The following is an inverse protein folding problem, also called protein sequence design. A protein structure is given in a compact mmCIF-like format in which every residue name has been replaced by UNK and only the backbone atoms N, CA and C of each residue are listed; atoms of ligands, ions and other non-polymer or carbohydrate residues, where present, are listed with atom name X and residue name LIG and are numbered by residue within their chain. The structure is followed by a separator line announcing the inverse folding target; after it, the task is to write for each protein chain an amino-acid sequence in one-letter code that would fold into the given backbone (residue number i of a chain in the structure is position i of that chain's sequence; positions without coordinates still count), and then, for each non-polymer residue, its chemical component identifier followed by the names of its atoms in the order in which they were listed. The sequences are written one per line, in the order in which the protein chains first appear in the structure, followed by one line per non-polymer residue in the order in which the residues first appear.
data_IF_710373142062
#
_entry.id   IF_710373142062
#
_cell.length_a   1.000
_cell.length_b   1.000
_cell.length_c   1.000
_cell.angle_alpha   90.00
_cell.angle_beta   90.00
_cell.angle_gamma   90.00
#
_symmetry.space_group_name_H-M   'P 1'
#
loop_
_entity.id
_entity.type
_entity.pdbx_description
1 polymer ?
#
# COMPACT_ATOMS: atom_id res chain seq x y z
N UNK A 1 -10.09 30.90 -4.36
CA UNK A 1 -10.04 31.37 -2.94
C UNK A 1 -10.31 30.45 -2.02
N UNK A 2 -9.97 29.75 -1.14
CA UNK A 2 -10.14 29.16 -0.34
C UNK A 2 -10.71 29.22 1.11
N UNK A 3 -12.34 28.93 1.34
CA UNK A 3 -12.74 29.70 2.68
C UNK A 3 -12.67 27.97 3.52
N UNK A 4 -12.19 28.46 4.90
CA UNK A 4 -12.29 27.40 5.57
C UNK A 4 -13.13 27.97 6.64
N UNK A 5 -14.44 26.70 6.93
CA UNK A 5 -15.13 27.11 7.81
C UNK A 5 -15.21 26.28 9.38
N UNK A 6 -14.95 27.07 10.77
CA UNK A 6 -14.76 26.49 11.72
C UNK A 6 -16.44 26.01 12.34
N UNK A 7 -17.22 25.58 12.22
CA UNK A 7 -18.70 25.29 12.88
C UNK A 7 -18.37 24.50 14.55
N UNK A 8 -18.53 25.43 15.55
CA UNK A 8 -18.42 25.01 16.71
C UNK A 8 -20.22 25.11 17.50
N UNK A 9 -20.48 24.08 18.00
CA UNK A 9 -22.25 24.15 18.68
C UNK A 9 -22.20 25.02 19.90
N UNK A 10 -22.93 25.74 20.60
CA UNK A 10 -23.21 27.02 21.38
C UNK A 10 -22.05 26.76 22.77
N UNK A 11 -22.49 25.80 23.09
CA UNK A 11 -22.48 24.95 24.40
C UNK A 11 -20.51 24.70 24.28
N UNK A 12 -19.92 24.34 22.93
CA UNK A 12 -18.11 24.58 22.96
C UNK A 12 -17.40 25.74 21.95
N UNK A 13 -18.38 26.80 22.10
CA UNK A 13 -17.45 28.01 21.51
C UNK A 13 -16.36 28.04 21.82
N UNK A 14 -15.12 28.45 21.08
CA UNK A 14 -13.98 28.74 21.83
C UNK A 14 -13.11 27.53 22.23
N UNK A 15 -13.48 26.44 22.66
CA UNK A 15 -12.47 24.99 23.17
C UNK A 15 -12.18 24.22 21.28
N UNK A 16 -12.46 24.54 20.30
CA UNK A 16 -11.81 23.77 19.19
C UNK A 16 -10.36 25.02 19.16
N UNK A 17 -9.77 24.09 18.31
CA UNK A 17 -8.38 24.79 17.96
C UNK A 17 -8.34 24.49 16.68
N UNK A 18 -8.35 25.30 15.77
CA UNK A 18 -7.85 24.31 14.20
C UNK A 18 -6.83 25.33 13.96
N UNK A 19 -6.01 24.36 13.45
CA UNK A 19 -4.41 24.21 13.26
C UNK A 19 -4.30 24.00 11.63
N UNK A 20 -4.09 24.96 10.84
CA UNK A 20 -3.49 24.71 9.23
C UNK A 20 -2.17 24.82 9.23
N UNK A 21 -1.08 23.84 9.51
CA UNK A 21 0.19 23.34 9.00
C UNK A 21 0.41 23.65 7.90
N UNK A 22 -0.29 23.45 6.93
CA UNK A 22 -0.16 23.78 5.49
C UNK A 22 -1.04 23.39 4.37
N UNK A 23 -0.87 24.70 3.65
CA UNK A 23 -1.68 24.46 2.60
C UNK A 23 -0.99 24.35 1.09
N UNK A 24 -1.19 23.51 0.75
CA UNK A 24 -0.26 22.47 -0.76
C UNK A 24 -1.83 22.92 -1.83
N UNK A 25 -1.16 24.12 -2.43
CA UNK A 25 -2.32 24.57 -3.48
C UNK A 25 -1.86 23.91 -4.96
N UNK A 26 -2.62 22.94 -5.06
CA UNK A 26 -2.70 22.25 -6.33
C UNK A 26 -3.18 23.26 -7.49
N UNK A 27 -2.02 23.44 -8.47
CA UNK A 27 -2.24 25.14 -9.37
C UNK A 27 -3.15 24.24 -10.44
N UNK A 28 -3.43 23.14 -10.70
CA UNK A 28 -4.29 22.80 -11.52
C UNK A 28 -4.65 21.49 -10.85
N UNK A 29 -6.25 21.05 -11.36
CA UNK A 29 -6.46 19.49 -11.11
C UNK A 29 -5.11 18.35 -11.32
N UNK A 30 -4.47 17.83 -10.17
CA UNK A 30 -3.23 17.29 -10.44
C UNK A 30 -3.49 16.20 -11.38
N UNK A 31 -4.52 15.64 -11.40
CA UNK A 31 -4.80 14.49 -12.64
C UNK A 31 -4.94 15.09 -14.00
N UNK A 32 -5.01 16.16 -13.95
CA UNK A 32 -5.18 17.14 -15.60
C UNK A 32 -3.74 17.62 -15.78
N UNK A 33 -2.77 18.20 -14.89
CA UNK A 33 -1.78 18.49 -14.86
C UNK A 33 -0.76 17.69 -15.14
N UNK A 34 -0.85 16.71 -14.92
CA UNK A 34 0.50 15.72 -14.94
C UNK A 34 -0.45 14.98 -16.55
N UNK A 35 -1.05 14.90 -16.81
CA UNK A 35 -1.81 14.23 -18.22
C UNK A 35 -2.45 12.85 -17.67
N UNK A 36 -2.52 12.66 -16.31
CA UNK A 36 -2.52 11.33 -15.58
C UNK A 36 -4.09 11.14 -15.84
N UNK A 37 -4.48 11.13 -17.01
CA UNK A 37 -6.12 10.32 -17.44
C UNK A 37 -6.01 9.01 -17.05
N UNK A 38 -7.47 8.46 -16.58
CA UNK A 38 -7.97 7.29 -16.54
C UNK A 38 -7.37 6.52 -17.93
N UNK A 39 -6.69 5.30 -17.63
CA UNK A 39 -6.57 4.75 -18.95
C UNK A 39 -5.20 4.84 -19.73
N UNK A 40 -4.12 5.57 -18.91
CA UNK A 40 -3.00 5.51 -19.44
C UNK A 40 -2.08 4.80 -19.10
N UNK A 41 -2.20 3.18 -18.23
CA UNK A 41 -1.71 2.05 -18.44
C UNK A 41 -2.16 1.52 -19.68
N UNK A 42 -1.10 0.19 -19.80
CA UNK A 42 -1.37 -0.73 -21.03
C UNK A 42 -2.47 -1.37 -21.20
N UNK A 43 -3.26 -1.30 -21.75
CA UNK A 43 -4.44 -2.17 -22.23
C UNK A 43 -4.46 -3.62 -21.07
N UNK A 44 -3.04 -4.74 -20.82
CA UNK A 44 -3.19 -5.58 -20.37
C UNK A 44 -3.24 -5.74 -19.11
N UNK A 45 -3.10 -4.00 -18.30
CA UNK A 45 -3.54 -4.35 -17.08
C UNK A 45 -4.39 -4.86 -16.38
N UNK A 46 -4.48 -5.82 -15.47
CA UNK A 46 -6.31 -5.93 -14.64
C UNK A 46 -6.52 -4.99 -13.71
N UNK A 47 -7.98 -4.73 -13.85
CA UNK A 47 -8.50 -4.20 -12.74
C UNK A 47 -8.60 -4.50 -11.42
N UNK A 48 -8.51 -4.06 -10.42
CA UNK A 48 -8.48 -4.48 -9.05
C UNK A 48 -9.94 -5.40 -9.12
N UNK A 49 -11.26 -4.82 -9.18
CA UNK A 49 -12.53 -5.40 -9.21
C UNK A 49 -12.92 -6.34 -10.13
N UNK A 50 -11.88 -6.79 -11.05
CA UNK A 50 -12.17 -7.93 -11.68
C UNK A 50 -12.20 -8.88 -10.97
N UNK A 51 -12.78 -10.40 -11.36
CA UNK A 51 -12.89 -11.31 -10.61
C UNK A 51 -11.65 -12.37 -10.00
N UNK A 52 -10.92 -12.08 -10.65
CA UNK A 52 -9.49 -12.57 -9.78
C UNK A 52 -8.76 -11.61 -8.63
N UNK A 53 -9.27 -10.42 -8.67
CA UNK A 53 -8.76 -9.29 -7.74
C UNK A 53 -9.91 -9.76 -6.18
N UNK A 54 -10.86 -10.49 -6.85
CA UNK A 54 -11.95 -10.52 -5.19
C UNK A 54 -11.48 -11.46 -4.10
N UNK A 55 -10.03 -12.18 -4.24
CA UNK A 55 -9.55 -13.05 -3.12
C UNK A 55 -8.78 -11.63 -2.06
N UNK A 56 -8.39 -11.36 -3.18
CA UNK A 56 -7.43 -9.96 -2.68
C UNK A 56 -7.75 -8.60 -2.03
N UNK A 57 -9.50 -8.24 -1.73
CA UNK A 57 -9.74 -7.52 -1.62
C UNK A 57 -9.21 -6.53 -0.42
N UNK A 58 -9.13 -7.29 0.58
CA UNK A 58 -7.87 -6.67 1.80
C UNK A 58 -6.65 -6.16 1.70
N UNK A 59 -5.68 -6.84 0.71
CA UNK A 59 -4.82 -6.30 0.30
C UNK A 59 -4.97 -4.91 -0.65
N UNK A 60 -5.68 -4.96 -1.47
CA UNK A 60 -6.02 -4.01 -2.63
C UNK A 60 -6.54 -2.54 -1.85
N UNK A 61 -7.02 -2.95 -0.26
CA UNK A 61 -7.31 -1.65 0.37
C UNK A 61 -6.15 -1.18 1.18
N UNK A 62 -5.08 -1.64 0.90
CA UNK A 62 -3.84 -1.32 1.73
C UNK A 62 -2.76 -0.13 0.21
N UNK A 63 -3.23 -0.32 -0.79
CA UNK A 63 -2.49 0.20 -1.72
C UNK A 63 -2.48 1.29 -1.98
N UNK A 64 -1.82 2.38 -2.45
CA UNK A 64 -2.15 3.65 -2.47
C UNK A 64 -1.27 3.80 -3.63
N UNK A 65 -1.73 4.90 -4.67
CA UNK A 65 -0.66 5.67 -5.53
C UNK A 65 -0.06 6.76 -4.93
N UNK A 66 1.26 6.80 -5.35
CA UNK A 66 2.32 8.14 -4.46
C UNK A 66 2.33 9.09 -5.42
N UNK A 67 2.44 10.26 -5.39
CA UNK A 67 2.64 11.42 -6.09
C UNK A 67 3.48 12.37 -5.36
N UNK A 68 4.65 12.50 -5.73
CA UNK A 68 5.94 13.24 -5.58
C UNK A 68 6.67 14.02 -6.56
N UNK A 69 6.88 15.16 -6.35
CA UNK A 69 7.86 16.10 -7.32
C UNK A 69 7.72 15.62 -8.78
N UNK A 70 6.51 15.34 -9.38
CA UNK A 70 6.15 15.18 -10.57
C UNK A 70 6.48 13.64 -11.14
N UNK A 71 7.02 12.24 -10.14
CA UNK A 71 7.24 11.54 -9.79
C UNK A 71 5.96 10.66 -9.42
N UNK A 72 5.61 9.31 -10.18
CA UNK A 72 4.39 8.58 -9.86
C UNK A 72 5.27 7.33 -8.93
N UNK A 73 4.46 6.83 -8.04
CA UNK A 73 5.09 5.67 -7.29
C UNK A 73 3.72 5.10 -6.91
N UNK A 74 3.72 3.64 -6.50
CA UNK A 74 2.75 2.99 -5.62
C UNK A 74 3.49 2.73 -4.07
N UNK A 75 2.89 2.82 -2.93
CA UNK A 75 3.12 2.22 -1.39
C UNK A 75 1.85 1.15 -1.30
N UNK A 76 2.65 1.09 0.43
CA UNK A 76 1.73 0.00 0.45
C UNK A 76 1.63 0.48 2.23
N UNK A 77 0.44 0.42 2.71
CA UNK A 77 0.01 0.85 3.97
C UNK A 77 0.82 -0.55 4.95
N UNK A 78 1.13 -1.31 5.69
CA UNK A 78 2.02 -1.90 6.15
C UNK A 78 1.54 -2.21 7.90
N UNK A 79 1.42 -3.10 8.58
CA UNK A 79 1.06 -3.43 9.77
C UNK A 79 2.64 -3.67 10.70
N UNK A 80 2.22 -3.28 11.61
CA UNK A 80 3.51 -3.32 12.86
C UNK A 80 3.24 -4.07 13.99
N UNK A 81 4.10 -4.62 14.40
CA UNK A 81 3.56 -6.00 15.85
C UNK A 81 3.18 -5.08 16.74
N UNK A 82 2.89 -3.99 17.42
CA UNK A 82 2.22 -3.34 18.29
C UNK A 82 0.79 -2.87 17.77
N UNK A 83 0.76 -3.41 16.35
CA UNK A 83 -0.91 -3.12 16.16
C UNK A 83 -1.74 -1.97 16.61
N UNK A 84 -0.89 -0.48 16.54
CA UNK A 84 -1.41 0.83 17.04
C UNK A 84 -1.58 1.56 16.03
N UNK A 85 -1.76 1.34 14.42
CA UNK A 85 -2.27 1.76 13.13
C UNK A 85 -1.58 2.88 13.07
N UNK A 86 -0.19 2.87 13.39
CA UNK A 86 0.92 3.96 12.85
C UNK A 86 0.63 3.88 11.32
N UNK A 87 0.95 4.75 10.41
CA UNK A 87 0.42 5.04 9.42
C UNK A 87 1.38 4.59 8.27
N UNK A 88 2.43 3.30 8.68
CA UNK A 88 3.54 2.96 7.72
C UNK A 88 3.01 2.47 6.16
N UNK A 89 3.85 3.40 5.22
CA UNK A 89 3.72 3.22 3.91
C UNK A 89 5.09 2.87 3.58
N UNK A 90 4.90 1.29 3.05
CA UNK A 90 6.42 0.48 2.29
C UNK A 90 6.31 0.92 1.08
N UNK A 91 7.39 1.67 0.41
CA UNK A 91 7.69 1.78 -0.96
C UNK A 91 9.33 1.50 -1.61
N UNK A 92 9.05 2.08 -2.68
CA UNK A 92 10.94 1.87 -3.07
C UNK A 92 11.87 3.02 -2.69
N UNK A 93 13.02 3.06 -2.57
CA UNK A 93 14.12 3.30 -2.04
C UNK A 93 14.56 4.56 -3.09
N UNK A 94 14.22 3.92 -4.54
CA UNK A 94 14.15 5.11 -5.80
C UNK A 94 13.08 6.25 -6.15
N UNK A 95 12.11 5.98 -5.02
CA UNK A 95 11.10 6.59 -4.88
C UNK A 95 11.29 7.73 -4.36
N UNK A 96 12.60 7.80 -3.62
CA UNK A 96 12.83 9.02 -3.31
C UNK A 96 12.07 9.20 -1.86
N UNK A 97 11.89 8.52 -0.58
CA UNK A 97 11.00 8.45 0.47
C UNK A 97 11.57 9.49 1.39
N UNK A 98 13.10 10.33 1.44
CA UNK A 98 13.22 11.23 2.01
C UNK A 98 12.54 12.88 1.93
N UNK A 99 12.23 12.62 0.54
CA UNK A 99 11.47 13.96 -0.39
C UNK A 99 10.37 13.59 -0.34
N UNK A 100 9.34 12.66 0.22
CA UNK A 100 8.07 12.41 0.44
C UNK A 100 7.39 13.64 1.19
N UNK A 101 8.18 14.49 2.22
CA UNK A 101 7.27 15.68 3.17
C UNK A 101 6.15 16.27 2.16
N UNK A 102 6.11 16.45 1.09
CA UNK A 102 4.59 17.47 0.40
C UNK A 102 3.93 15.97 -0.48
N UNK A 103 4.43 14.72 -0.57
CA UNK A 103 3.62 13.69 -1.46
C UNK A 103 2.35 13.69 -1.09
N UNK A 104 1.95 13.47 -2.33
CA UNK A 104 0.16 12.78 -1.86
C UNK A 104 0.03 11.49 -1.89
N UNK A 105 -0.70 10.93 -1.35
CA UNK A 105 -0.96 9.03 -0.72
C UNK A 105 -2.40 9.61 -1.52
N UNK A 106 -2.84 8.54 -2.56
CA UNK A 106 -3.91 8.36 -2.87
C UNK A 106 -4.68 6.94 -2.50
N UNK A 107 -6.09 6.99 -1.70
CA UNK A 107 -6.30 5.96 -0.94
C UNK A 107 -7.34 5.46 -2.42
N UNK A 108 -8.04 4.07 -2.53
CA UNK A 108 -9.26 3.52 -2.95
C UNK A 108 -9.04 4.22 -4.45
N UNK A 109 -7.71 4.48 -5.26
CA UNK A 109 -8.01 5.02 -6.76
C UNK A 109 -8.55 3.60 -7.69
N UNK A 110 -9.83 3.27 -7.69
CA UNK A 110 -9.93 1.95 -7.86
C UNK A 110 -11.14 2.32 -9.24
N UNK A 111 -10.68 1.40 -10.52
CA UNK A 111 -11.89 1.50 -11.14
C UNK A 111 -12.88 0.91 -10.72
N UNK A 112 -14.09 1.55 -10.80
CA UNK A 112 -15.20 0.71 -10.34
C UNK A 112 -16.19 -0.40 -11.32
N UNK A 113 -15.53 -0.36 -12.21
CA UNK A 113 -15.87 -1.36 -13.52
C UNK A 113 -14.61 -2.39 -13.73
N UNK A 114 -14.64 -3.50 -14.11
CA UNK A 114 -13.91 -4.80 -14.76
C UNK A 114 -13.67 -3.99 -16.23
N UNK A 115 -12.54 -2.99 -16.26
CA UNK A 115 -12.24 -2.63 -18.26
C UNK A 115 -11.99 -4.01 -18.86
N UNK A 116 -11.47 -4.29 -20.09
CA UNK A 116 -11.20 -5.24 -20.90
C UNK A 116 -9.54 -4.86 -20.84
N UNK A 117 -9.27 -6.38 -20.74
CA UNK A 117 -7.39 -6.44 -21.22
C UNK A 117 -7.52 -6.25 -22.71
N UNK A 118 -8.54 -5.67 -23.47
CA UNK A 118 -7.40 -5.66 -25.01
C UNK A 118 -7.73 -4.27 -25.10
N UNK A 119 -8.84 -3.45 -24.39
CA UNK A 119 -9.46 -2.10 -24.45
C UNK A 119 -8.96 -1.31 -23.27
N UNK A 120 -8.68 -0.31 -23.59
CA UNK A 120 -8.13 0.53 -22.03
C UNK A 120 -9.23 1.20 -22.08
N UNK A 121 -10.30 0.67 -21.06
CA UNK A 121 -11.69 1.17 -20.50
C UNK A 121 -12.05 1.23 -19.39
N UNK A 122 -10.84 1.55 -18.65
CA UNK A 122 -11.47 1.72 -16.49
C UNK A 122 -12.12 2.90 -17.02
N UNK A 123 -12.56 3.02 -15.24
CA UNK A 123 -13.22 4.37 -15.26
C UNK A 123 -12.35 5.13 -13.80
N UNK A 124 -12.69 6.31 -13.88
CA UNK A 124 -12.18 6.81 -12.85
C UNK A 124 -13.54 6.75 -11.30
N UNK A 125 -12.86 6.44 -10.28
CA UNK A 125 -13.83 6.20 -9.19
C UNK A 125 -14.42 7.87 -9.11
N UNK A 126 -16.22 7.86 -8.63
CA UNK A 126 -17.16 8.82 -8.20
C UNK A 126 -16.32 9.25 -6.89
N UNK A 127 -16.99 10.18 -6.87
CA UNK A 127 -16.74 10.76 -5.37
C UNK A 127 -15.50 12.13 -5.29
N UNK A 128 -15.49 12.26 -3.98
CA UNK A 128 -14.03 13.12 -3.76
C UNK A 128 -12.87 12.34 -3.01
N UNK A 129 -11.36 12.84 -4.25
CA UNK A 129 -10.13 12.16 -3.72
C UNK A 129 -9.59 11.72 -2.24
N UNK A 130 -9.86 10.45 -2.07
CA UNK A 130 -9.54 10.19 -0.19
C UNK A 130 -7.89 10.24 -0.44
N UNK A 131 -7.59 11.35 -0.28
CA UNK A 131 -6.07 11.42 0.33
C UNK A 131 -5.36 11.76 1.37
N UNK A 132 -4.01 11.55 1.40
CA UNK A 132 -3.53 12.08 2.57
C UNK A 132 -2.04 13.06 1.97
N UNK A 133 -1.78 13.69 2.62
CA UNK A 133 -0.77 14.69 2.31
C UNK A 133 0.43 15.06 2.77
N UNK A 134 1.63 14.40 2.53
CA UNK A 134 3.20 14.57 3.36
C UNK A 134 3.22 13.30 4.23
N UNK A 135 4.43 12.97 4.47
CA UNK A 135 4.41 12.12 5.55
C UNK A 135 6.49 12.48 6.14
N UNK A 136 6.53 11.69 6.90
CA UNK A 136 7.99 11.79 7.35
C UNK A 136 9.08 10.60 7.02
N UNK A 137 10.28 10.46 6.71
CA UNK A 137 11.06 9.56 5.97
C UNK A 137 10.92 8.93 7.74
N UNK A 138 11.18 7.60 7.80
CA UNK A 138 11.50 6.33 8.23
C UNK A 138 12.64 5.90 8.34
N UNK A 139 12.66 5.21 7.03
CA UNK A 139 13.73 4.18 6.68
C UNK A 139 13.80 3.99 5.04
N UNK A 140 14.96 3.86 4.36
CA UNK A 140 15.69 2.85 3.40
C UNK A 140 16.91 2.33 3.15
N UNK A 141 17.23 1.89 2.23
CA UNK A 141 17.86 0.99 2.14
C UNK A 141 17.99 0.57 0.40
N UNK A 142 19.28 1.50 -0.48
CA UNK A 142 19.42 0.91 -2.12
C UNK A 142 19.87 -0.69 -2.20
N UNK A 143 20.24 -1.44 -1.11
CA UNK A 143 20.23 -2.99 -1.02
C UNK A 143 19.27 -3.62 -1.67
N UNK A 144 18.40 -3.49 -0.90
CA UNK A 144 16.79 -4.16 -1.39
C UNK A 144 15.70 -3.12 -2.12
N UNK A 145 16.29 -1.73 -2.39
CA UNK A 145 15.79 -0.75 -2.86
C UNK A 145 14.11 -0.73 -1.57
N UNK A 146 14.22 -0.42 -0.57
CA UNK A 146 13.13 -0.46 0.06
C UNK A 146 12.83 1.33 0.52
N UNK A 147 11.85 1.66 0.89
CA UNK A 147 11.46 2.77 1.37
C UNK A 147 10.63 3.11 2.61
N UNK A 148 10.43 3.22 3.53
CA UNK A 148 9.61 3.55 4.72
C UNK A 148 8.85 5.11 4.99
N UNK A 149 8.29 5.70 4.57
CA UNK A 149 7.41 6.59 5.44
C UNK A 149 6.16 6.63 6.25
N UNK A 150 6.03 7.47 7.16
CA UNK A 150 5.15 7.27 8.43
C UNK A 150 4.27 8.37 7.72
N UNK A 151 2.58 8.47 7.60
CA UNK A 151 2.09 9.25 7.02
C UNK A 151 2.10 10.54 8.24
N UNK A 152 1.71 11.46 7.50
CA UNK A 152 1.47 12.72 8.64
C UNK A 152 -0.58 12.70 9.27
N UNK A 153 -0.90 11.48 9.06
CA UNK A 153 -2.02 11.67 9.63
C UNK A 153 -2.41 10.26 9.40
N UNK A 154 -3.59 9.34 10.21
CA UNK A 154 -4.16 8.62 9.99
C UNK A 154 -4.88 8.54 9.02
N UNK A 155 -5.32 7.14 8.41
CA UNK A 155 -6.31 7.46 7.55
C UNK A 155 -7.37 7.46 8.04
N UNK A 156 -8.74 8.25 7.47
CA UNK A 156 -9.66 8.22 8.30
C UNK A 156 -10.22 6.87 8.51
N UNK A 157 -10.92 6.20 9.42
CA UNK A 157 -12.14 5.47 8.69
C UNK A 157 -12.80 4.97 8.05
N UNK A 158 -13.38 6.22 7.56
CA UNK A 158 -14.16 5.88 5.98
C UNK A 158 -13.18 5.78 4.71
N UNK A 159 -12.24 5.49 4.89
CA UNK A 159 -11.10 5.21 3.27
C UNK A 159 -11.39 3.51 3.88
N UNK A 160 -11.98 2.91 4.61
CA UNK A 160 -12.00 1.55 5.23
C UNK A 160 -10.45 0.85 4.55
N UNK A 161 -9.30 1.21 5.13
CA UNK A 161 -8.05 1.05 4.90
C UNK A 161 -7.81 -0.19 5.51
N UNK A 162 -6.66 -1.47 4.98
CA UNK A 162 -6.38 -2.42 5.39
C UNK A 162 -4.62 -2.10 5.80
N UNK A 163 -4.14 -2.53 6.53
CA UNK A 163 -2.94 -2.69 7.17
C UNK A 163 -2.57 -3.79 7.24
N UNK A 164 -1.61 -4.11 5.58
CA UNK A 164 -0.89 -5.42 5.19
C UNK A 164 -0.38 -5.72 5.83
N UNK A 165 -0.26 -7.20 6.12
CA UNK A 165 0.77 -8.19 6.79
C UNK A 165 1.92 -8.55 5.87
N UNK A 166 3.24 -9.32 6.81
CA UNK A 166 4.30 -9.27 5.86
C UNK A 166 4.79 -10.71 6.59
N UNK A 167 5.51 -10.90 5.59
CA UNK A 167 6.98 -12.09 6.01
C UNK A 167 8.08 -11.99 5.91
N UNK A 168 8.88 -12.35 6.66
CA UNK A 168 10.38 -12.20 6.43
C UNK A 168 11.48 -12.94 6.93
N UNK A 169 11.08 -14.35 6.28
CA UNK A 169 12.12 -15.44 6.01
C UNK A 169 12.51 -15.74 5.10
N UNK A 170 12.60 -14.94 4.02
CA UNK A 170 13.03 -15.18 2.87
C UNK A 170 12.40 -16.65 1.72
N UNK A 171 11.91 -17.27 2.08
CA UNK A 171 11.38 -18.19 1.64
C UNK A 171 10.77 -18.21 0.70
N UNK A 172 10.98 -18.75 -0.50
CA UNK A 172 10.53 -18.73 -2.01
C UNK A 172 9.07 -18.91 -1.84
N UNK A 173 8.24 -18.39 -2.51
CA UNK A 173 6.71 -18.15 -2.85
C UNK A 173 6.48 -19.00 -4.07
N UNK A 174 5.34 -19.93 -3.72
CA UNK A 174 4.97 -21.20 -4.84
C UNK A 174 4.04 -19.88 -6.18
N UNK A 175 3.87 -18.76 -5.69
CA UNK A 175 2.93 -18.01 -6.70
C UNK A 175 3.17 -16.36 -5.84
N UNK A 176 2.84 -15.41 -6.70
CA UNK A 176 3.07 -14.04 -6.10
C UNK A 176 1.81 -13.47 -7.09
N UNK A 177 1.41 -11.92 -6.10
CA UNK A 177 0.41 -11.19 -6.77
C UNK A 177 1.15 -9.82 -6.31
N UNK A 178 1.04 -8.98 -7.33
CA UNK A 178 0.92 -7.66 -7.79
C UNK A 178 -0.16 -6.24 -7.63
N UNK A 179 -0.19 -5.40 -6.55
CA UNK A 179 -1.21 -4.59 -6.64
C UNK A 179 -0.46 -3.34 -6.66
N UNK A 180 -1.33 -2.42 -7.91
CA UNK A 180 -0.02 -1.55 -8.18
C UNK A 180 -0.72 -0.51 -9.17
N UNK A 181 -0.31 0.88 -9.57
CA UNK A 181 -0.30 1.92 -10.25
C UNK A 181 0.39 2.01 -11.09
N UNK A 182 -0.06 1.06 -12.08
CA UNK A 182 1.19 1.27 -13.30
C UNK A 182 0.94 2.93 -14.16
N UNK A 183 1.74 3.03 -15.15
CA UNK A 183 1.79 4.78 -15.10
C UNK A 183 0.65 5.65 -14.60
N UNK A 184 0.10 5.49 -13.11
CA UNK A 184 -0.23 6.54 -12.01
C UNK A 184 -1.50 6.23 -12.33
N UNK A 185 -1.90 5.42 -13.19
CA UNK A 185 -3.53 4.76 -13.38
C UNK A 185 -4.49 4.54 -12.40
N UNK A 186 -5.79 4.23 -12.30
CA UNK A 186 -6.81 3.40 -11.04
C UNK A 186 -5.90 2.22 -11.01
N UNK A 187 -5.97 1.70 -9.74
CA UNK A 187 -5.12 0.10 -9.00
C UNK A 187 -5.47 -0.91 -10.09
N UNK A 188 -4.23 -1.78 -10.83
CA UNK A 188 -4.26 -2.66 -10.91
C UNK A 188 -3.92 -3.95 -10.24
N UNK A 189 -3.90 -5.31 -11.00
CA UNK A 189 -3.64 -6.31 -9.85
C UNK A 189 -2.81 -7.26 -11.35
N UNK A 190 -1.55 -7.92 -10.87
CA UNK A 190 -1.36 -8.61 -11.70
C UNK A 190 -0.58 -9.88 -10.70
N UNK A 191 -0.50 -10.68 -11.55
CA UNK A 191 -0.49 -12.43 -10.85
C UNK A 191 0.77 -13.17 -11.83
N UNK A 192 1.70 -13.77 -10.92
CA UNK A 192 2.75 -15.12 -11.07
C UNK A 192 2.37 -16.22 -10.41
N UNK A 193 1.79 -17.31 -11.33
CA UNK A 193 1.32 -18.03 -11.35
C UNK A 193 2.42 -19.14 -11.06
N UNK A 194 3.61 -19.15 -10.74
CA UNK A 194 5.10 -20.10 -10.84
C UNK A 194 5.40 -19.29 -9.96
N UNK A 195 6.86 -20.30 -9.45
CA UNK A 195 7.33 -20.16 -8.00
C UNK A 195 8.44 -19.11 -8.65
N UNK A 196 8.83 -17.89 -7.31
CA UNK A 196 9.63 -16.64 -7.04
C UNK A 196 11.30 -17.13 -7.80
N UNK A 197 12.22 -16.94 -8.16
CA UNK A 197 13.40 -17.15 -8.38
C UNK A 197 14.08 -16.35 -7.06
N UNK A 198 14.91 -16.60 -7.42
CA UNK A 198 16.35 -15.92 -6.26
C UNK A 198 17.32 -15.06 -7.33
N UNK A 199 17.50 -13.99 -7.29
CA UNK A 199 17.86 -12.67 -8.35
C UNK A 199 18.87 -12.06 -7.48
N UNK A 200 20.27 -11.24 -7.83
CA UNK A 200 20.63 -10.28 -7.64
C UNK A 200 20.98 -8.56 -8.53
N UNK A 201 21.09 -7.99 -7.59
CA UNK A 201 20.80 -6.59 -8.37
C UNK A 201 21.85 -5.30 -7.29
N UNK A 202 21.95 -4.15 -8.19
CA UNK A 202 23.11 -3.49 -7.52
C UNK A 202 24.07 -4.04 -6.39
N UNK A 203 25.18 -5.18 -7.43
CA UNK A 203 26.09 -5.57 -6.76
C UNK A 203 26.02 -6.13 -5.76
N UNK A 204 24.56 -6.81 -4.81
CA UNK A 204 24.19 -7.15 -3.87
C UNK A 204 23.99 -8.61 -4.50
N UNK A 205 23.99 -10.30 -3.68
CA UNK A 205 23.91 -11.16 -4.16
C UNK A 205 22.50 -11.75 -2.80
N UNK A 206 21.49 -11.89 -3.74
CA UNK A 206 20.54 -13.02 -3.62
C UNK A 206 19.73 -11.76 -2.86
N UNK A 207 19.34 -10.45 -3.33
CA UNK A 207 18.67 -9.57 -2.49
C UNK A 207 17.63 -9.43 -2.85
N UNK A 208 17.08 -9.81 -4.35
CA UNK A 208 15.99 -9.80 -4.98
C UNK A 208 15.18 -11.23 -5.48
N UNK A 209 13.99 -10.95 -5.62
CA UNK A 209 13.16 -12.04 -5.91
C UNK A 209 12.79 -11.40 -7.70
N UNK A 210 13.14 -12.61 -8.26
CA UNK A 210 12.63 -12.40 -9.87
C UNK A 210 11.10 -12.74 -10.27
N UNK A 211 10.32 -11.87 -10.68
CA UNK A 211 8.77 -12.60 -11.56
C UNK A 211 9.71 -12.94 -12.71
N UNK A 212 9.81 -13.75 -13.65
CA UNK A 212 10.20 -14.33 -14.30
C UNK A 212 9.39 -14.15 -15.99
N UNK A 213 8.09 -13.78 -15.65
CA UNK A 213 6.97 -13.45 -16.84
C UNK A 213 5.59 -13.59 -15.64
N UNK A 214 4.86 -12.06 -16.03
CA UNK A 214 3.81 -11.99 -15.45
C UNK A 214 2.22 -12.62 -16.22
N UNK A 215 1.42 -13.56 -15.82
CA UNK A 215 0.51 -14.15 -16.23
C UNK A 215 -0.27 -13.49 -16.28
N UNK A 216 -1.86 -14.34 -16.95
CA UNK A 216 -3.33 -13.47 -17.30
C UNK A 216 -3.00 -12.40 -17.90
N UNK A 217 -2.18 -12.22 -18.75
CA UNK A 217 -1.89 -11.18 -19.72
C UNK A 217 -1.78 -10.13 -19.19
N UNK A 218 -1.32 -10.12 -17.58
CA UNK A 218 -1.03 -8.83 -16.62
C UNK A 218 0.87 -8.31 -16.86
N UNK A 219 0.99 -7.49 -16.14
CA UNK A 219 2.33 -6.50 -15.87
C UNK A 219 2.54 -5.62 -15.27
N UNK A 220 3.62 -5.00 -14.91
CA UNK A 220 3.75 -4.01 -13.91
C UNK A 220 4.54 -2.75 -15.21
N UNK A 221 4.31 -1.37 -15.47
CA UNK A 221 5.17 -0.17 -15.93
C UNK A 221 5.19 0.63 -14.80
N UNK A 222 5.98 1.73 -15.08
CA UNK A 222 6.67 3.32 -14.98
C UNK A 222 5.38 3.32 -13.58
N UNK A 223 5.30 3.50 -12.40
CA UNK A 223 4.71 4.16 -11.74
C UNK A 223 4.12 2.91 -10.70
N UNK A 224 4.47 1.36 -11.48
CA UNK A 224 4.26 0.39 -10.12
C UNK A 224 5.41 0.19 -9.31
N UNK A 225 5.99 0.98 -9.72
CA UNK A 225 7.48 1.16 -8.46
C UNK A 225 6.83 0.94 -6.70
N UNK A 226 7.93 0.15 -5.99
CA UNK A 226 7.29 0.08 -4.77
C UNK A 226 5.88 -0.71 -4.19
N UNK A 227 5.57 -0.88 -5.32
CA UNK A 227 4.59 -2.03 -5.50
C UNK A 227 4.91 -2.81 -4.16
N UNK A 228 4.25 -3.72 -3.12
CA UNK A 228 4.19 -4.80 -2.49
C UNK A 228 3.86 -6.08 -3.60
N UNK A 229 4.86 -7.40 -3.23
CA UNK A 229 4.59 -8.43 -3.71
C UNK A 229 4.02 -9.28 -2.68
N UNK A 230 2.94 -9.96 -2.74
CA UNK A 230 2.11 -10.78 -1.71
C UNK A 230 2.95 -11.92 -2.13
N UNK A 231 2.92 -13.34 -1.32
CA UNK A 231 2.97 -14.25 -1.36
C UNK A 231 1.42 -15.19 -1.74
N UNK A 232 1.63 -16.38 -1.48
CA UNK A 232 0.20 -17.14 -1.47
C UNK A 232 -0.77 -17.11 -0.49
N UNK A 233 -0.27 -17.01 1.09
CA UNK A 233 -0.88 -16.80 1.95
C UNK A 233 -1.08 -14.83 2.32
N UNK A 234 -0.74 -14.28 1.13
CA UNK A 234 -1.28 -12.98 1.44
C UNK A 234 -0.38 -12.01 2.97
N UNK A 235 0.81 -12.33 2.38
CA UNK A 235 1.52 -11.83 3.11
C UNK A 235 2.85 -10.99 2.21
N UNK A 236 3.30 -9.88 2.20
CA UNK A 236 4.71 -9.10 1.85
C UNK A 236 5.64 -9.43 1.71
N UNK A 237 6.24 -10.08 1.00
CA UNK A 237 7.53 -10.82 0.94
C UNK A 237 8.28 -10.08 -0.11
N UNK A 238 7.90 -8.91 -0.70
CA UNK A 238 9.03 -7.46 -1.64
C UNK A 238 8.51 -6.40 -1.65
N UNK A 239 9.25 -5.61 -2.61
CA UNK A 239 9.11 -4.79 -2.82
C UNK A 239 9.44 -4.50 -4.39
N UNK A 240 8.66 -4.01 -5.26
CA UNK A 240 9.05 -3.83 -6.80
C UNK A 240 10.04 -2.64 -6.89
N UNK A 241 11.62 -3.28 -7.41
CA UNK A 241 12.38 -2.70 -7.83
C UNK A 241 12.06 -1.65 -9.27
N UNK A 242 11.80 -2.70 -9.98
CA UNK A 242 11.59 -2.53 -11.58
C UNK A 242 11.89 -3.69 -12.40
N UNK A 243 11.59 -3.88 -13.76
CA UNK A 243 12.35 -4.72 -14.79
C UNK A 243 12.11 -4.22 -16.07
N UNK A 244 11.72 -5.39 -16.76
CA UNK A 244 11.32 -5.07 -18.26
C UNK A 244 10.36 -5.81 -18.98
N UNK A 245 9.53 -6.00 -17.84
CA UNK A 245 8.10 -6.44 -18.48
C UNK A 245 6.85 -5.04 -18.98
N UNK A 246 6.37 -6.01 -19.82
CA UNK A 246 5.26 -4.75 -20.26
C UNK A 246 4.54 -5.55 -21.01
N UNK A 247 3.38 -5.04 -21.47
CA UNK A 247 2.45 -5.41 -22.12
C UNK A 247 2.36 -6.22 -23.47
N UNK A 248 2.55 -7.24 -23.48
CA UNK A 248 2.60 -8.04 -25.14
C UNK A 248 3.99 -8.51 -25.01
N UNK A 249 4.99 -8.30 -23.78
CA UNK A 249 6.26 -9.18 -23.63
C UNK A 249 6.53 -10.26 -22.53
N UNK A 250 7.29 -11.15 -22.57
CA UNK A 250 7.81 -12.01 -21.65
C UNK A 250 8.87 -11.48 -20.77
N UNK A 251 8.76 -10.44 -19.99
CA UNK A 251 10.13 -10.24 -19.35
C UNK A 251 10.28 -10.05 -17.97
N UNK A 252 11.28 -10.18 -17.24
CA UNK A 252 10.86 -10.47 -15.73
C UNK A 252 11.14 -8.94 -15.15
N UNK A 253 10.17 -9.12 -14.03
CA UNK A 253 10.49 -7.73 -12.85
C UNK A 253 11.22 -8.38 -11.78
N UNK A 254 11.53 -7.95 -10.71
CA UNK A 254 12.18 -7.83 -9.74
C UNK A 254 11.76 -7.22 -8.75
N UNK A 255 12.38 -7.62 -7.53
CA UNK A 255 11.13 -7.34 -6.11
C UNK A 255 12.40 -6.90 -5.00
N UNK A 256 12.65 -6.11 -4.52
CA UNK A 256 13.57 -5.99 -3.22
C UNK A 256 12.96 -7.26 -2.11
N UNK A 257 13.70 -8.25 -1.68
CA UNK A 257 13.05 -9.21 -0.61
C UNK A 257 12.93 -8.48 0.46
N UNK A 258 11.44 -8.93 0.87
CA UNK A 258 11.28 -8.17 2.50
C UNK A 258 12.23 -8.73 3.76
N UNK A 259 12.90 -9.82 3.95
CA UNK A 259 13.79 -10.28 4.28
C UNK A 259 15.48 -9.32 4.76
N UNK A 260 15.32 -9.13 3.61
CA UNK A 260 16.78 -8.11 3.24
C UNK A 260 16.09 -7.21 3.38
N UNK A 261 15.29 -5.93 3.67
CA UNK A 261 14.66 -4.77 4.19
C UNK A 261 14.67 -4.98 5.34
N UNK A 262 14.31 -6.39 6.09
CA UNK A 262 14.04 -6.52 7.63
C UNK A 262 15.36 -6.04 8.44
N UNK A 263 16.23 -7.22 7.90
CA UNK A 263 18.23 -6.63 8.20
C UNK A 263 18.56 -5.21 8.08
N UNK A 264 18.12 -4.43 6.85
CA UNK A 264 19.08 -3.86 6.20
C UNK A 264 19.98 -4.47 5.17
N UNK A 265 20.33 -5.80 4.98
CA UNK A 265 21.75 -6.53 4.75
C UNK A 265 22.95 -6.26 5.97
N UNK A 266 22.28 -6.92 7.10
CA UNK A 266 22.86 -6.25 8.42
C UNK A 266 23.11 -4.82 8.49
N UNK A 267 22.30 -3.69 8.38
CA UNK A 267 22.30 -2.58 8.33
C UNK A 267 22.94 -1.68 10.22
N UNK A 268 23.47 -1.39 10.60
CA UNK A 268 23.99 -1.12 11.30
C UNK A 268 22.67 0.31 12.16
N UNK A 269 22.70 1.13 11.44
CA UNK A 269 21.56 1.87 12.31
C UNK A 269 20.02 1.49 11.59
N UNK A 270 18.95 2.47 12.61
CA UNK A 270 17.35 1.88 12.60
C UNK A 270 16.74 2.01 11.02
N UNK A 271 17.50 3.54 10.71
CA UNK A 271 16.58 4.12 9.36
C UNK A 271 17.16 3.43 8.35
N UNK A 272 17.99 2.11 8.18
CA UNK A 272 18.28 1.34 7.13
C UNK A 272 17.58 -0.14 7.05
N UNK A 273 16.57 -0.20 7.96
CA UNK A 273 16.05 -1.66 8.07
C UNK A 273 14.47 -1.48 8.63
N UNK A 274 14.06 -2.25 8.40
CA UNK A 274 12.56 -2.38 8.46
C UNK A 274 12.51 -2.94 9.83
N UNK A 275 13.24 -3.77 10.43
CA UNK A 275 12.86 -3.91 11.72
C UNK A 275 12.27 -3.91 13.13
N UNK A 276 13.12 -2.74 12.99
CA UNK A 276 13.00 -1.52 14.21
C UNK A 276 11.80 -0.62 14.38
N UNK A 277 11.14 -0.36 13.00
CA UNK A 277 10.05 -0.13 12.92
C UNK A 277 8.72 -0.85 12.66
N UNK A 278 8.75 -2.14 12.21
CA UNK A 278 7.69 -3.02 11.91
C UNK A 278 7.44 -3.97 12.91
N UNK A 279 8.89 -4.03 13.83
CA UNK A 279 8.47 -4.48 15.12
C UNK A 279 9.45 -4.28 16.33
N UNK A 280 8.20 -3.28 16.66
CA UNK A 280 8.82 -2.23 17.77
C UNK A 280 8.82 -2.82 19.07
N UNK A 281 8.10 -3.95 19.67
CA UNK A 281 7.97 -5.14 20.60
C UNK A 281 9.04 -5.56 20.71
N UNK A 282 10.12 -5.67 19.62
CA UNK A 282 11.29 -6.82 19.60
C UNK A 282 10.27 -8.22 19.94
N UNK A 283 9.03 -8.62 19.42
CA UNK A 283 8.79 -9.83 19.57
C UNK A 283 9.21 -10.78 18.58
N UNK A 284 10.05 -10.83 17.38
CA UNK A 284 10.80 -11.60 16.83
C UNK A 284 9.76 -12.59 16.05
N UNK A 285 8.76 -12.21 15.78
CA UNK A 285 7.63 -12.38 14.58
C UNK A 285 8.52 -12.71 13.23
N UNK A 286 8.31 -13.68 12.63
CA UNK A 286 8.60 -14.36 11.28
C UNK A 286 7.31 -13.57 9.90
N UNK A 287 6.47 -13.59 11.18
CA UNK A 287 4.86 -13.21 10.04
C UNK A 287 4.48 -12.07 10.74
N UNK A 288 3.57 -11.67 10.30
CA UNK A 288 2.29 -10.88 11.19
C UNK A 288 1.07 -10.71 9.98
N UNK A 289 0.48 -10.83 10.15
CA UNK A 289 -1.28 -10.61 9.68
C UNK A 289 -1.44 -9.49 9.29
N UNK A 290 -2.35 -9.09 8.73
CA UNK A 290 -2.91 -7.66 8.41
C UNK A 290 -3.83 -7.49 9.23
N UNK A 291 -4.44 -6.34 9.72
CA UNK A 291 -5.88 -5.80 10.03
C UNK A 291 -6.80 -4.77 9.57
N UNK A 292 -7.54 -5.12 9.50
CA UNK A 292 -8.40 -3.77 9.43
C UNK A 292 -8.73 -2.90 10.92
N UNK A 293 -8.25 -1.63 10.66
CA UNK A 293 -8.57 -0.70 11.57
C UNK A 293 -10.14 -0.62 12.05
N UNK A 294 -11.04 -0.66 13.24
CA UNK A 294 -12.05 -0.63 13.83
C UNK A 294 -12.97 -2.43 14.12
N UNK A 295 -12.13 -3.35 12.73
CA UNK A 295 -13.07 -4.28 13.49
C UNK A 295 -12.32 -4.60 14.84
N UNK A 296 -13.51 -5.03 15.75
CA UNK A 296 -13.02 -5.41 16.93
C UNK A 296 -12.04 -6.84 17.05
N UNK A 297 -10.74 -6.87 17.53
CA UNK A 297 -9.98 -7.93 17.49
C UNK A 297 -10.69 -8.28 19.28
N UNK A 298 -11.23 -9.28 18.82
CA UNK A 298 -11.48 -10.33 19.86
C UNK A 298 -10.22 -11.05 20.63
N UNK A 299 -9.77 -9.81 21.60
CA UNK A 299 -8.83 -10.52 22.93
C UNK A 299 -9.57 -11.51 23.19
N UNK A 300 -9.35 -13.06 23.04
CA UNK A 300 -9.35 -13.85 23.75
C UNK A 300 -8.58 -14.14 24.91
N UNK A 301 -9.00 -12.89 26.28
CA UNK A 301 -8.72 -13.49 27.13
C UNK A 301 -9.03 -14.93 27.79
N UNK A 302 -8.49 -15.63 28.18
CA UNK A 302 -8.74 -17.71 27.62
C UNK A 302 -9.79 -17.81 28.72
N UNK A 303 -11.10 -17.29 28.69
CA UNK A 303 -11.76 -17.68 29.37
C UNK A 303 -13.45 -17.74 28.75
N UNK A 304 -13.96 -18.34 27.39
CA UNK A 304 -14.84 -18.26 26.98
C UNK A 304 -14.85 -19.67 27.11
N UNK A 305 -16.04 -20.06 27.59
CA UNK A 305 -16.81 -21.17 28.00
C UNK A 305 -18.18 -21.12 27.28
N UNK A 306 -18.40 -21.32 26.16
CA UNK A 306 -19.38 -21.18 25.00
C UNK A 306 -20.15 -19.81 25.01
N UNK A 307 -20.26 -18.88 23.34
CA UNK A 307 -20.85 -18.50 23.17
C UNK A 307 -22.27 -18.69 22.44
N UNK A 308 -23.42 -18.97 22.80
CA UNK A 308 -23.91 -19.33 21.96
C UNK A 308 -24.74 -18.13 20.80
N UNK A 309 -24.94 -18.29 19.32
CA UNK A 309 -24.90 -17.61 18.91
C UNK A 309 -26.33 -17.74 18.42
N UNK A 310 -27.51 -17.19 19.11
CA UNK A 310 -28.66 -17.45 17.94
C UNK A 310 -28.80 -16.19 17.27
N UNK A 311 -29.52 -16.59 15.92
CA UNK A 311 -29.19 -15.78 14.80
C UNK A 311 -30.34 -14.77 14.25
N UNK A 312 -30.03 -13.96 15.08
CA UNK A 312 -30.66 -12.75 14.99
C UNK A 312 -30.25 -11.94 16.17
N UNK A 313 -28.74 -10.84 15.55
CA UNK A 313 -28.37 -9.62 16.32
C UNK A 313 -27.80 -9.05 15.24
N UNK A 314 -28.81 -7.70 14.52
CA UNK A 314 -28.26 -6.91 13.86
C UNK A 314 -27.89 -5.39 14.86
N UNK A 315 -26.48 -5.81 15.78
CA UNK A 315 -26.13 -4.56 16.69
C UNK A 315 -25.43 -3.73 15.86
N UNK A 316 -26.75 -2.49 15.62
CA UNK A 316 -26.16 -1.43 15.33
C UNK A 316 -26.05 -0.75 16.56
N UNK A 317 -24.50 -0.13 16.90
CA UNK A 317 -23.90 0.29 18.18
C UNK A 317 -23.89 1.75 17.36
N UNK A 318 -24.88 2.29 18.12
CA UNK A 318 -25.01 3.88 17.99
C UNK A 318 -24.07 4.46 19.65
N UNK A 319 -22.86 4.41 19.22
CA UNK A 319 -22.25 5.57 20.52
C UNK A 319 -22.72 7.11 20.15
N UNK A 320 -23.09 7.77 21.48
CA UNK A 320 -23.39 9.12 21.70
C UNK A 320 -22.25 9.48 22.25
N UNK A 321 -21.67 10.08 21.26
CA UNK A 321 -20.09 11.39 22.18
C UNK A 321 -20.75 12.09 22.79
N UNK A 322 -20.65 11.71 24.46
CA UNK A 322 -20.87 12.70 25.39
C UNK A 322 -19.26 14.26 25.38
#
# INVERSE_FOLDING_TARGET
EIIVELYEPNDKVGKSILHISNVVHGYKDIDNALGLKVNESGACNMDVICSDGLPWENEIKSVVRILTGGTLCTGTLVNNTAQDGTPYILTAEHCNPQNMGNAVFRFNYDSPICGSQAVANSQAPSGSPQTINGSSFIASKQDSDFGLVELNSVPPISYDVFYAGWRNTGAVSSTAVCIHHPSGDVKKISFDDDPLQNSSQNGVSNNMWEVETWERSTTTEGGSSGSALWDQDHYIVGTLFGGSAACGNFLSDFYGKFSMSWTGNNAATPNQRLSNWLDPTNSGLTQLSGYSPGTPTLALDGTISTVNLSSEVFCSAYIPVE
#
